data_IF_379981267433
#
_entry.id   IF_379981267433
#
_cell.length_a   1.000
_cell.length_b   1.000
_cell.length_c   1.000
_cell.angle_alpha   90.00
_cell.angle_beta   90.00
_cell.angle_gamma   90.00
#
_symmetry.space_group_name_H-M   'P 1'
#
loop_
_entity.id
_entity.type
_entity.pdbx_description
1 polymer ?
#
# COMPACT_ATOMS: atom_id res chain seq x y z
N UNK A 1 11.37 4.64 -1.56
CA UNK A 1 10.16 5.07 -2.01
C UNK A 1 9.76 4.57 -3.64
N UNK A 2 8.36 3.92 -3.90
CA UNK A 2 8.24 3.25 -4.85
C UNK A 2 7.19 3.72 -5.62
N UNK A 3 6.99 4.88 -5.66
CA UNK A 3 5.29 5.34 -6.39
C UNK A 3 6.21 7.08 -6.59
N UNK A 4 6.00 7.71 -7.79
CA UNK A 4 6.37 8.94 -8.07
C UNK A 4 5.18 9.60 -8.53
N UNK A 5 5.36 11.25 -8.28
CA UNK A 5 4.21 11.93 -8.96
C UNK A 5 3.58 11.26 -10.66
N UNK A 6 4.40 11.31 -11.46
CA UNK A 6 4.04 10.76 -13.03
C UNK A 6 3.55 9.46 -12.78
N UNK A 7 3.44 8.26 -12.25
CA UNK A 7 2.79 7.15 -12.01
C UNK A 7 1.62 7.41 -11.47
N UNK A 8 1.25 8.16 -10.82
CA UNK A 8 -0.13 8.50 -10.97
C UNK A 8 -1.22 8.50 -11.85
N UNK A 9 -0.33 9.04 -13.30
CA UNK A 9 -1.08 9.59 -14.68
C UNK A 9 -0.80 8.02 -15.65
N UNK A 10 0.52 7.60 -15.38
CA UNK A 10 1.07 6.44 -16.32
C UNK A 10 0.50 5.18 -16.15
N UNK A 11 0.39 4.65 -14.63
CA UNK A 11 -0.22 3.30 -14.05
C UNK A 11 -1.76 3.55 -13.57
N UNK A 12 -2.51 4.32 -13.67
CA UNK A 12 -3.69 4.26 -13.17
C UNK A 12 -4.18 3.14 -14.33
N UNK A 13 -5.45 2.23 -13.38
CA UNK A 13 -5.61 1.09 -14.47
C UNK A 13 -6.70 1.51 -14.05
N UNK A 14 -8.35 1.03 -14.61
CA UNK A 14 -9.54 0.68 -14.55
C UNK A 14 -9.83 -0.59 -13.92
N UNK A 15 -10.84 -0.29 -12.70
CA UNK A 15 -11.37 -1.50 -11.06
C UNK A 15 -11.28 -2.86 -12.02
N UNK A 16 -10.71 -4.12 -11.32
CA UNK A 16 -10.29 -5.00 -12.30
C UNK A 16 -9.49 -5.52 -13.12
N UNK A 17 -8.60 -4.56 -13.34
CA UNK A 17 -7.66 -4.91 -14.19
C UNK A 17 -6.55 -5.57 -13.32
N UNK A 18 -6.24 -6.84 -14.14
CA UNK A 18 -5.18 -7.42 -13.51
C UNK A 18 -3.59 -6.79 -13.16
N UNK A 19 -3.47 -5.84 -13.34
CA UNK A 19 -2.14 -5.31 -13.54
C UNK A 19 -2.11 -3.89 -12.87
N UNK A 20 -2.81 -3.54 -11.86
CA UNK A 20 -3.29 -2.69 -11.04
C UNK A 20 -2.07 -2.42 -9.55
N UNK A 21 -1.14 -1.35 -8.95
CA UNK A 21 -0.65 -1.71 -8.60
C UNK A 21 -1.35 -1.48 -6.62
N UNK A 22 -1.29 -1.74 -5.93
CA UNK A 22 -1.84 -1.76 -4.39
C UNK A 22 -1.01 -1.00 -3.85
N UNK A 23 -1.88 0.10 -3.27
CA UNK A 23 -1.25 1.03 -1.74
C UNK A 23 -1.53 -0.04 -0.57
N UNK A 24 -0.76 -0.04 0.29
CA UNK A 24 -1.56 -0.20 1.85
C UNK A 24 -1.67 0.85 2.64
N UNK A 25 -2.83 1.31 3.32
CA UNK A 25 -3.58 1.81 4.25
C UNK A 25 -3.88 1.19 5.50
N UNK A 26 -2.70 2.11 6.53
CA UNK A 26 -3.32 2.42 7.80
C UNK A 26 -4.01 3.28 8.48
N UNK A 27 -5.32 2.72 9.63
CA UNK A 27 -5.34 4.20 10.12
C UNK A 27 -6.38 3.78 11.06
N UNK A 28 -6.55 4.36 12.43
CA UNK A 28 -7.37 4.13 13.27
C UNK A 28 -9.03 4.24 13.29
N UNK A 29 -9.46 4.98 12.56
CA UNK A 29 -10.15 5.96 12.00
C UNK A 29 -11.37 5.38 10.68
N UNK A 30 -11.84 4.40 10.69
CA UNK A 30 -12.35 3.45 10.14
C UNK A 30 -12.67 4.38 8.99
N UNK A 31 -14.16 5.49 9.47
CA UNK A 31 -14.66 6.37 7.84
C UNK A 31 -13.45 6.95 7.58
N UNK A 32 -12.14 7.24 8.22
CA UNK A 32 -11.33 8.01 7.07
C UNK A 32 -10.26 7.01 6.10
N UNK A 33 -10.14 6.17 7.01
CA UNK A 33 -9.81 5.33 6.27
C UNK A 33 -10.33 4.53 5.35
N UNK A 34 -11.30 4.33 4.97
CA UNK A 34 -12.46 3.76 3.75
C UNK A 34 -12.20 5.06 2.84
N UNK A 35 -12.46 6.56 3.30
CA UNK A 35 -12.24 7.42 2.20
C UNK A 35 -11.05 7.69 1.64
N UNK A 36 -9.76 7.44 2.19
CA UNK A 36 -8.56 7.51 1.82
C UNK A 36 -8.71 5.74 0.54
N UNK A 37 -9.33 5.36 0.61
CA UNK A 37 -9.08 4.04 -0.08
C UNK A 37 -9.95 4.05 -1.31
N UNK A 38 -10.98 4.45 -0.76
CA UNK A 38 -12.01 4.71 -2.11
C UNK A 38 -11.19 5.63 -3.34
N UNK A 39 -10.59 7.04 -2.42
CA UNK A 39 -10.28 7.68 -3.10
C UNK A 39 -8.76 7.23 -4.55
N UNK A 40 -7.87 6.21 -3.29
CA UNK A 40 -6.68 5.46 -4.18
C UNK A 40 -7.46 4.60 -5.00
N UNK A 41 -8.83 4.24 -4.85
CA UNK A 41 -9.50 3.18 -6.43
C UNK A 41 -10.30 4.00 -7.30
N UNK A 42 -10.20 5.18 -6.84
CA UNK A 42 -10.78 6.43 -7.92
C UNK A 42 -9.74 6.63 -8.90
N UNK A 43 -8.44 7.08 -8.29
CA UNK A 43 -6.81 7.52 -9.05
C UNK A 43 -6.67 6.04 -9.60
N UNK A 44 -7.39 4.77 -9.68
CA UNK A 44 -6.87 3.44 -10.46
C UNK A 44 -5.94 2.62 -9.83
N UNK A 45 -6.03 2.99 -8.85
CA UNK A 45 -5.07 2.09 -7.83
C UNK A 45 -5.90 0.91 -6.94
N UNK A 46 -5.19 -0.33 -6.30
CA UNK A 46 -5.78 -1.14 -5.54
C UNK A 46 -5.88 -0.82 -4.04
N UNK A 47 -6.16 -1.26 -3.23
CA UNK A 47 -5.67 -1.18 -1.05
C UNK A 47 -5.73 -2.32 -1.22
N UNK A 48 -4.65 -2.30 0.25
CA UNK A 48 -4.67 -3.21 1.47
C UNK A 48 -5.26 -2.76 2.73
N UNK A 49 -6.03 -3.70 3.36
CA UNK A 49 -6.14 -2.66 4.73
C UNK A 49 -4.63 -2.99 5.54
N UNK A 50 -3.61 -2.17 5.87
CA UNK A 50 -2.60 -2.58 6.72
C UNK A 50 -3.28 -2.50 8.12
N UNK A 51 -4.32 -2.19 8.53
CA UNK A 51 -4.46 -2.28 10.12
C UNK A 51 -4.36 -1.15 10.60
N UNK A 52 -4.50 -0.88 11.92
CA UNK A 52 -4.18 0.41 13.18
C UNK A 52 -3.09 1.13 12.27
N UNK A 53 -3.00 2.38 12.82
CA UNK A 53 -1.59 2.90 12.85
C UNK A 53 -0.32 2.59 13.59
N UNK A 54 -0.38 1.53 15.22
CA UNK A 54 0.37 0.61 15.85
C UNK A 54 0.87 -0.04 14.33
N UNK A 55 0.10 -1.11 13.55
CA UNK A 55 0.69 -1.50 12.67
C UNK A 55 1.73 -1.26 11.29
N UNK A 56 1.78 0.63 11.01
CA UNK A 56 2.05 1.15 10.40
C UNK A 56 3.22 1.45 9.74
N UNK A 57 3.99 0.47 10.81
CA UNK A 57 5.31 0.49 11.08
C UNK A 57 6.12 -0.72 9.88
N UNK A 58 4.67 -1.60 9.62
CA UNK A 58 5.00 -2.44 8.10
C UNK A 58 4.94 -1.64 6.90
N UNK A 59 4.38 -0.77 6.94
CA UNK A 59 5.01 -0.29 5.46
C UNK A 59 6.00 1.20 5.80
N UNK A 60 7.02 1.12 6.43
CA UNK A 60 7.72 2.16 6.54
C UNK A 60 9.15 1.61 6.19
N UNK A 61 10.17 2.68 5.25
CA UNK A 61 11.40 2.00 5.15
C UNK A 61 12.36 0.50 5.82
N UNK A 62 12.86 0.22 4.95
CA UNK A 62 13.37 -1.50 5.78
C UNK A 62 12.64 -2.43 5.75
N UNK A 63 11.05 -2.38 5.39
CA UNK A 63 10.01 -3.37 5.33
C UNK A 63 10.07 -3.79 4.04
N UNK A 64 9.83 -5.21 3.76
CA UNK A 64 9.57 -6.10 2.15
C UNK A 64 8.59 -5.20 1.55
N UNK A 65 7.39 -4.27 2.31
CA UNK A 65 6.88 -3.80 1.08
C UNK A 65 6.97 -2.02 0.99
N UNK A 66 8.19 -1.99 1.34
CA UNK A 66 8.44 -0.12 1.04
C UNK A 66 8.71 -0.17 -0.64
N UNK A 67 8.29 0.59 -1.10
CA UNK A 67 8.51 0.95 -2.59
C UNK A 67 8.14 -0.10 -3.59
N UNK A 68 7.71 -1.22 -3.20
CA UNK A 68 7.00 -2.72 -3.71
C UNK A 68 5.95 -1.79 -4.46
N UNK A 69 5.87 -2.21 -6.13
CA UNK A 69 4.96 -1.82 -6.87
C UNK A 69 4.53 -3.09 -7.36
N UNK A 70 4.09 -3.76 -6.82
CA UNK A 70 3.33 -4.96 -6.94
C UNK A 70 1.31 -5.02 -6.73
N UNK A 71 0.94 -5.67 -7.26
CA UNK A 71 -0.78 -5.92 -6.93
C UNK A 71 -1.28 -6.35 -5.49
N UNK A 72 -1.93 -6.39 -5.20
CA UNK A 72 -2.68 -6.76 -3.79
C UNK A 72 -2.38 -8.06 -3.27
N UNK A 73 -2.07 -9.22 -3.54
CA UNK A 73 -0.95 -10.34 -3.29
C UNK A 73 0.59 -9.66 -2.94
N UNK A 74 1.21 -9.02 -3.45
CA UNK A 74 2.63 -9.01 -3.06
C UNK A 74 2.47 -7.92 -2.14
N UNK A 75 1.40 -6.64 -2.15
CA UNK A 75 2.00 -6.18 -0.79
C UNK A 75 1.07 -6.44 0.18
N UNK A 76 0.36 -8.01 0.45
CA UNK A 76 -0.20 -8.00 1.74
C UNK A 76 0.71 -9.43 2.13
N UNK A 77 0.83 -9.68 1.01
CA UNK A 77 2.77 -10.64 1.29
C UNK A 77 3.84 -9.87 2.21
N UNK A 78 4.26 -8.69 1.61
CA UNK A 78 5.19 -7.70 2.05
C UNK A 78 4.91 -6.96 3.67
N UNK A 79 3.55 -6.79 3.74
CA UNK A 79 2.99 -6.65 5.41
C UNK A 79 3.26 -7.67 5.68
N UNK A 80 2.82 -8.87 5.23
CA UNK A 80 2.99 -9.84 6.25
C UNK A 80 4.33 -10.55 6.83
N UNK A 81 5.16 -10.19 5.97
CA UNK A 81 6.96 -10.24 6.09
C UNK A 81 7.56 -9.54 7.07
N UNK A 82 7.07 -8.12 7.18
CA UNK A 82 7.59 -7.09 7.94
C UNK A 82 8.18 -7.67 9.38
N UNK A 83 9.33 -7.31 9.40
CA UNK A 83 9.52 -7.65 11.33
C UNK A 83 10.00 -6.75 11.85
N UNK A 84 9.61 -6.66 13.35
CA UNK A 84 9.74 -5.31 13.93
C UNK A 84 11.61 -5.64 14.50
N UNK A 85 12.02 -6.29 14.15
CA UNK A 85 13.99 -6.61 14.24
C UNK A 85 14.38 -5.66 13.37
N UNK A 86 15.15 -4.76 14.08
CA UNK A 86 15.69 -3.85 13.27
C UNK A 86 17.08 -4.22 12.71
N UNK A 87 17.45 -4.55 11.63
CA UNK A 87 18.39 -4.66 11.34
C UNK A 87 19.73 -3.74 10.93
N UNK A 88 21.12 -4.26 11.32
CA UNK A 88 21.99 -2.88 11.06
C UNK A 88 21.99 -2.68 9.83
N UNK A 89 21.62 -1.24 9.42
CA UNK A 89 22.44 -0.84 8.24
C UNK A 89 23.61 -0.99 8.70
#
# INVERSE_FOLDING_TARGET
>A
NGTYAQDILDRARPQGTADRQALPVAGDDPAAKQAVRDLIDELGFDTVDGGGLDDSWRQQPGTPVYGNRGGVDAITKGLAEASPERTAE
#
